data_IF_736323924495
#
_entry.id   IF_736323924495
#
_cell.length_a   1.000
_cell.length_b   1.000
_cell.length_c   1.000
_cell.angle_alpha   90.00
_cell.angle_beta   90.00
_cell.angle_gamma   90.00
#
_symmetry.space_group_name_H-M   'P 1'
#
loop_
_entity.id
_entity.type
_entity.pdbx_description
1 polymer ?
#
# COMPACT_ATOMS: atom_id res chain seq x y z
N UNK A 1 8.07 1.13 11.88
CA UNK A 1 9.31 0.68 11.24
C UNK A 1 9.47 0.99 9.76
N UNK A 2 7.93 1.25 9.37
CA UNK A 2 8.02 1.83 7.60
C UNK A 2 8.53 2.73 7.56
N UNK A 3 8.41 3.61 8.31
CA UNK A 3 9.08 5.32 8.13
C UNK A 3 10.93 5.08 8.32
N UNK A 4 11.54 3.63 8.43
CA UNK A 4 12.83 3.57 8.40
C UNK A 4 13.10 3.03 7.30
N UNK A 5 12.53 2.39 6.81
CA UNK A 5 12.67 1.55 5.43
C UNK A 5 12.37 1.72 4.13
N UNK A 6 11.07 2.95 3.97
CA UNK A 6 10.59 3.46 3.08
C UNK A 6 11.46 4.45 1.93
N UNK A 7 11.88 5.60 2.96
CA UNK A 7 12.94 5.99 2.42
C UNK A 7 14.41 5.61 1.76
N UNK A 8 15.21 4.50 2.54
CA UNK A 8 15.91 3.36 1.70
C UNK A 8 15.60 2.41 0.68
N UNK A 9 14.57 2.19 0.74
CA UNK A 9 14.38 1.56 -0.81
C UNK A 9 14.05 2.69 -1.64
N UNK A 10 13.29 4.12 -1.99
CA UNK A 10 13.61 4.87 -2.77
C UNK A 10 15.08 5.48 -3.07
N UNK A 11 15.44 5.44 -2.26
CA UNK A 11 17.49 5.41 -2.44
C UNK A 11 18.33 4.87 -3.04
N UNK A 12 17.79 3.20 -3.10
CA UNK A 12 18.03 2.62 -3.80
C UNK A 12 17.26 2.10 -5.25
N UNK A 13 16.56 3.17 -5.45
CA UNK A 13 15.71 3.07 -6.87
C UNK A 13 14.32 2.76 -7.12
N UNK A 14 13.92 1.92 -5.59
CA UNK A 14 12.40 1.28 -5.99
C UNK A 14 11.92 2.34 -5.63
N UNK A 15 10.46 2.43 -6.72
CA UNK A 15 9.57 3.19 -7.03
C UNK A 15 8.57 2.82 -5.19
N UNK A 16 8.28 3.95 -4.96
CA UNK A 16 7.92 3.92 -3.24
C UNK A 16 6.55 4.82 -3.02
N UNK A 17 5.88 4.27 -2.59
CA UNK A 17 4.31 5.09 -2.31
C UNK A 17 3.92 5.15 -1.13
N UNK A 18 4.15 6.23 -0.29
CA UNK A 18 3.83 5.88 1.30
C UNK A 18 2.36 5.86 1.57
N UNK A 19 1.43 5.88 2.45
CA UNK A 19 0.50 5.71 2.94
C UNK A 19 0.63 5.59 4.08
N UNK A 20 -0.36 6.01 4.91
CA UNK A 20 -0.70 5.89 6.33
C UNK A 20 -2.17 6.74 6.73
N UNK A 21 -2.54 5.56 7.72
CA UNK A 21 -4.15 6.78 8.36
C UNK A 21 -4.13 8.01 9.13
N UNK A 22 -2.99 8.38 9.25
CA UNK A 22 -2.92 9.71 9.83
C UNK A 22 -1.64 10.13 8.67
N UNK A 23 -2.19 11.27 7.67
CA UNK A 23 -1.44 11.70 6.44
C UNK A 23 -0.29 12.84 6.88
N UNK A 24 -0.29 12.91 8.00
CA UNK A 24 0.76 13.58 8.57
C UNK A 24 1.49 13.08 8.53
N UNK A 25 1.94 11.83 8.49
CA UNK A 25 2.95 10.55 9.12
C UNK A 25 3.83 10.04 7.51
N UNK A 26 2.46 9.85 6.71
CA UNK A 26 3.12 9.85 5.34
C UNK A 26 3.50 11.15 4.52
N UNK A 27 3.04 12.35 4.75
CA UNK A 27 4.07 13.52 4.50
C UNK A 27 5.15 13.83 5.29
N UNK A 28 5.36 13.27 6.57
CA UNK A 28 6.81 13.51 7.23
C UNK A 28 7.81 12.60 6.44
N UNK A 29 7.49 11.74 5.85
CA UNK A 29 8.39 10.86 5.27
C UNK A 29 9.46 11.33 3.62
N UNK A 30 8.61 12.67 2.95
CA UNK A 30 8.94 13.37 1.84
C UNK A 30 8.93 11.94 0.72
N UNK A 31 8.24 10.78 0.70
CA UNK A 31 7.84 10.22 -0.17
C UNK A 31 6.50 10.45 -1.27
N UNK A 32 6.40 10.27 -2.61
CA UNK A 32 5.05 9.97 -2.84
C UNK A 32 4.07 9.78 -2.39
N UNK A 33 2.83 9.90 -2.21
CA UNK A 33 1.81 9.76 -1.45
C UNK A 33 0.52 9.36 -1.76
N UNK A 34 -0.19 8.12 -1.98
CA UNK A 34 -1.43 7.91 -2.00
C UNK A 34 -2.02 8.22 -0.62
N UNK A 35 -3.39 8.83 -0.74
CA UNK A 35 -3.81 8.85 -0.13
C UNK A 35 -5.33 8.25 0.38
N UNK A 36 -5.77 7.10 -0.08
CA UNK A 36 -6.35 6.36 0.28
C UNK A 36 -5.86 5.12 -0.14
N UNK A 37 -6.69 4.20 0.61
CA UNK A 37 -5.72 2.73 0.14
C UNK A 37 -6.35 2.28 -1.27
N UNK A 38 -6.84 2.52 -1.79
CA UNK A 38 -7.65 1.94 -2.94
C UNK A 38 -6.68 2.29 -4.20
N UNK A 39 -6.53 4.17 -3.47
CA UNK A 39 -5.32 4.52 -4.54
C UNK A 39 -4.16 3.66 -4.46
N UNK A 40 -3.38 3.68 -3.04
CA UNK A 40 -1.90 2.58 -3.26
C UNK A 40 -2.59 1.36 -3.16
N UNK A 41 -3.23 0.43 -3.49
CA UNK A 41 -3.42 -0.97 -4.15
C UNK A 41 -3.55 -1.20 -6.15
N UNK A 42 -3.77 -0.01 -6.79
CA UNK A 42 -3.99 0.31 -7.53
C UNK A 42 -2.92 0.39 -8.32
N UNK A 43 -2.28 1.43 -7.66
CA UNK A 43 -0.23 1.74 -7.97
C UNK A 43 0.62 0.81 -7.84
N UNK A 44 0.55 -0.12 -6.73
CA UNK A 44 1.53 -1.11 -6.57
C UNK A 44 1.19 -2.31 -6.47
N UNK A 45 2.54 -2.88 -7.28
CA UNK A 45 2.33 -4.38 -7.13
C UNK A 45 2.95 -5.28 -5.71
N UNK A 46 3.34 -4.58 -4.98
CA UNK A 46 3.88 -4.71 -3.70
C UNK A 46 3.38 -4.13 -2.53
N UNK A 47 2.85 -4.84 -1.40
CA UNK A 47 2.08 -3.49 -0.10
C UNK A 47 3.25 -4.44 0.96
N UNK A 48 3.84 -3.20 1.53
CA UNK A 48 4.40 -3.90 2.56
C UNK A 48 3.64 -3.10 4.03
N UNK A 49 3.26 -3.97 4.99
CA UNK A 49 2.52 -3.36 5.91
C UNK A 49 3.30 -3.54 7.15
N UNK A 50 3.11 -1.80 7.59
CA UNK A 50 4.09 -1.34 9.61
C UNK A 50 2.73 -1.10 9.84
N UNK A 51 2.46 -1.91 10.67
CA UNK A 51 1.27 -1.33 11.54
C UNK A 51 1.62 -1.45 13.79
N UNK A 52 1.52 -0.84 14.13
CA UNK A 52 1.64 -1.23 15.54
C UNK A 52 0.50 -1.14 16.28
N UNK A 53 0.40 -2.35 16.63
CA UNK A 53 -0.78 -3.34 17.79
C UNK A 53 -1.54 -4.14 16.71
N UNK A 54 -1.78 -5.11 16.89
CA UNK A 54 -2.55 -6.39 16.07
C UNK A 54 -3.79 -6.45 16.34
N UNK A 55 -4.53 -5.19 16.75
CA UNK A 55 -6.41 -5.44 16.86
C UNK A 55 -7.31 -4.27 16.55
N UNK A 56 -6.29 -3.38 16.90
CA UNK A 56 -7.49 -2.15 16.46
C UNK A 56 -6.82 -1.44 15.18
N UNK A 57 -5.57 -1.53 14.73
CA UNK A 57 -4.62 -0.71 13.12
C UNK A 57 -4.71 -2.33 12.34
N UNK A 58 -4.45 -2.96 13.45
CA UNK A 58 -4.37 -4.30 11.67
C UNK A 58 -5.82 -4.17 11.18
N UNK A 59 -6.95 -4.59 12.08
CA UNK A 59 -8.37 -5.14 11.68
C UNK A 59 -8.93 -4.04 10.55
N UNK A 60 -9.08 -2.55 11.15
CA UNK A 60 -9.17 -1.66 10.53
C UNK A 60 -8.42 -1.47 9.29
N UNK A 61 -6.79 -1.32 9.09
CA UNK A 61 -6.80 -1.15 8.01
C UNK A 61 -6.63 -2.46 6.56
N UNK A 62 -6.91 -3.48 6.93
CA UNK A 62 -6.92 -5.01 6.70
C UNK A 62 -8.25 -5.44 6.38
N UNK A 63 -9.35 -5.12 7.32
CA UNK A 63 -10.75 -5.85 6.96
C UNK A 63 -12.03 -4.28 7.58
N UNK A 64 -11.75 -3.10 7.58
CA UNK A 64 -12.32 -1.81 7.45
C UNK A 64 -12.90 -2.11 6.03
N UNK A 65 -14.12 -0.92 6.29
CA UNK A 65 -14.84 -0.62 4.61
C UNK A 65 -14.30 -0.27 3.50
N UNK A 66 -12.94 0.46 3.77
CA UNK A 66 -11.91 0.76 2.67
C UNK A 66 -10.59 -0.22 2.64
N UNK A 67 -10.34 -0.90 3.63
CA UNK A 67 -9.78 -1.56 4.16
C UNK A 67 -8.63 -3.05 3.28
N UNK A 68 -7.53 -3.48 2.89
CA UNK A 68 -6.99 -3.70 2.26
C UNK A 68 -7.94 -5.05 1.57
N UNK A 69 -8.56 -5.94 2.20
CA UNK A 69 -9.08 -6.69 2.02
C UNK A 69 -10.42 -6.55 1.42
N UNK A 70 -11.03 -5.47 1.79
CA UNK A 70 -12.34 -5.19 0.72
C UNK A 70 -12.06 -4.21 -0.50
N UNK A 71 -11.05 -3.57 -0.53
CA UNK A 71 -11.15 -2.85 -1.37
C UNK A 71 -10.16 -3.14 -3.15
N UNK A 72 -9.80 -4.59 -2.80
CA UNK A 72 -8.92 -4.65 -3.67
C UNK A 72 -7.85 -5.56 -3.75
N UNK A 73 -7.66 -5.94 -2.62
CA UNK A 73 -6.80 -7.28 -2.70
C UNK A 73 -7.00 -9.24 -3.36
N UNK A 74 -8.29 -7.95 -4.62
CA UNK A 74 -8.71 -9.11 -5.40
C UNK A 74 -7.29 -9.34 -6.01
N UNK A 75 -7.04 -10.82 -6.31
CA UNK A 75 -5.65 -10.86 -6.50
C UNK A 75 -6.13 -10.50 -8.41
N UNK A 76 -5.25 -9.65 -8.68
CA UNK A 76 -5.27 -9.47 -10.40
C UNK A 76 -4.43 -10.64 -10.88
N UNK A 77 -5.75 -11.61 -11.33
CA UNK A 77 -5.66 -12.58 -12.00
C UNK A 77 -5.70 -11.80 -13.60
N UNK A 78 -4.31 -11.87 -14.17
CA UNK A 78 -3.81 -11.50 -15.35
C UNK A 78 -4.27 -12.77 -16.07
N UNK A 79 -5.69 -12.57 -16.38
CA UNK A 79 -6.21 -13.41 -18.00
C UNK A 79 -5.32 -12.78 -18.97
N UNK A 80 -4.55 -13.09 -18.96
CA UNK A 80 -3.44 -13.27 -20.05
C UNK A 80 -4.78 -13.64 -21.61
N UNK A 81 -5.34 -12.96 -22.18
CA UNK A 81 -5.73 -13.22 -23.69
C UNK A 81 -4.75 -13.34 -24.41
N UNK A 82 -4.45 -14.31 -24.47
CA UNK A 82 -3.52 -14.51 -25.95
C UNK A 82 -4.30 -14.41 -27.06
N UNK A 83 -4.27 -13.74 -27.60
CA UNK A 83 -4.63 -13.09 -29.18
C UNK A 83 -3.88 -14.16 -29.94
N UNK A 84 -4.77 -15.27 -30.15
CA UNK A 84 -4.29 -16.40 -31.43
C UNK A 84 -4.87 -16.02 -32.77
N UNK A 85 -4.11 -15.75 -34.01
CA UNK A 85 -4.15 -15.42 -35.45
C UNK A 85 -5.31 -16.17 -36.06
#
# INVERSE_FOLDING_TARGET
MGAAIAPRLHEMGVEVTAWNRFPEKAEASGLPIAYTLHVLCERSDIIITSLFDRDSAAMAVYCGDEGLLGAGAAISSSASSKCVH
#
